data_IF_001701112598
#
_entry.id   IF_001701112598
#
_cell.length_a   1.000
_cell.length_b   1.000
_cell.length_c   1.000
_cell.angle_alpha   90.00
_cell.angle_beta   90.00
_cell.angle_gamma   90.00
#
_symmetry.space_group_name_H-M   'P 1'
#
loop_
_entity.id
_entity.type
_entity.pdbx_description
1 polymer ?
#
# COMPACT_ATOMS: atom_id res chain seq x y z
N UNK A 1 -22.62 42.21 -6.91
CA UNK A 1 -22.38 41.77 -6.27
C UNK A 1 -21.37 42.62 -4.73
N UNK A 2 -22.42 42.11 -3.74
CA UNK A 2 -22.50 42.21 -2.44
C UNK A 2 -21.04 41.55 -2.12
N UNK A 3 -20.20 42.27 -1.40
CA UNK A 3 -19.37 41.49 -0.62
C UNK A 3 -19.50 40.66 0.39
N UNK A 4 -20.12 39.56 0.20
CA UNK A 4 -20.43 38.85 1.70
C UNK A 4 -18.79 38.64 2.19
N UNK A 5 -18.68 39.25 3.90
CA UNK A 5 -18.25 39.12 4.34
C UNK A 5 -17.43 37.72 4.79
N UNK A 6 -16.14 37.48 4.97
CA UNK A 6 -15.52 36.12 5.11
C UNK A 6 -15.82 35.46 6.10
N UNK A 7 -17.01 34.58 6.33
CA UNK A 7 -17.03 34.21 7.70
C UNK A 7 -16.20 32.74 8.05
N UNK A 8 -15.43 33.13 9.23
CA UNK A 8 -14.37 32.45 9.49
C UNK A 8 -14.41 30.82 9.79
N UNK A 9 -16.15 31.06 10.11
CA UNK A 9 -16.76 29.46 10.53
C UNK A 9 -17.30 28.86 9.55
N UNK A 10 -17.07 29.47 8.21
CA UNK A 10 -17.40 28.80 6.70
C UNK A 10 -16.95 27.64 6.49
N UNK A 11 -17.93 26.21 6.44
CA UNK A 11 -16.71 25.21 5.54
C UNK A 11 -16.01 25.22 5.02
N UNK A 12 -15.72 26.43 3.89
CA UNK A 12 -14.50 26.40 2.77
C UNK A 12 -13.58 26.84 3.35
N UNK A 13 -13.83 27.89 4.70
CA UNK A 13 -12.19 28.19 5.36
C UNK A 13 -11.45 27.45 6.11
N UNK A 14 -12.62 26.14 6.46
CA UNK A 14 -11.79 25.02 7.04
C UNK A 14 -11.10 23.83 6.24
N UNK A 15 -11.86 23.88 5.03
CA UNK A 15 -11.04 22.82 4.41
C UNK A 15 -9.74 23.47 3.81
N UNK A 16 -9.86 25.17 3.62
CA UNK A 16 -8.68 25.79 3.15
C UNK A 16 -7.71 25.32 3.93
N UNK A 17 -7.70 26.35 5.50
CA UNK A 17 -6.89 26.02 6.86
C UNK A 17 -6.12 24.49 6.93
N UNK A 18 -7.30 23.53 7.01
CA UNK A 18 -7.20 21.94 7.26
C UNK A 18 -5.70 21.40 5.88
N UNK A 19 -6.12 21.84 4.89
CA UNK A 19 -5.39 21.58 3.61
C UNK A 19 -3.69 21.99 3.75
N UNK A 20 -3.88 23.12 4.57
CA UNK A 20 -2.61 24.00 4.91
C UNK A 20 -1.84 23.11 6.11
N UNK A 21 -2.49 23.13 6.52
CA UNK A 21 -2.00 22.29 7.77
C UNK A 21 -1.68 20.98 7.35
N UNK A 22 -2.29 20.09 6.38
CA UNK A 22 -1.83 18.77 6.04
C UNK A 22 -0.37 19.10 5.06
N UNK A 23 -0.42 20.05 4.58
CA UNK A 23 1.18 20.74 4.00
C UNK A 23 2.39 20.87 5.03
N UNK A 24 2.03 21.94 6.12
CA UNK A 24 3.31 22.56 7.14
C UNK A 24 3.05 21.03 8.13
N UNK A 25 1.99 20.20 8.21
CA UNK A 25 2.21 19.29 9.56
C UNK A 25 3.94 18.88 9.15
N UNK A 26 4.25 18.03 8.07
CA UNK A 26 5.45 16.93 8.16
C UNK A 26 6.45 17.94 8.28
N UNK A 27 6.74 18.96 8.26
CA UNK A 27 7.87 19.88 7.96
C UNK A 27 7.66 20.37 9.43
N UNK A 28 7.02 20.79 10.33
CA UNK A 28 7.23 20.59 11.47
C UNK A 28 7.04 19.43 12.57
N UNK A 29 6.52 18.10 12.18
CA UNK A 29 7.48 16.77 12.40
C UNK A 29 8.97 16.53 12.47
N UNK A 30 9.53 17.03 11.40
CA UNK A 30 10.79 16.92 10.59
C UNK A 30 11.72 17.80 11.99
N UNK A 31 11.19 19.11 12.14
CA UNK A 31 11.99 19.78 12.77
C UNK A 31 11.98 19.50 13.98
N UNK A 32 10.77 19.19 14.82
CA UNK A 32 11.09 18.99 16.26
C UNK A 32 11.63 17.45 17.24
N UNK A 33 11.92 16.65 15.75
CA UNK A 33 12.00 14.81 16.20
C UNK A 33 11.05 14.09 16.70
N UNK A 34 9.91 15.05 16.46
CA UNK A 34 8.31 14.51 16.76
C UNK A 34 8.17 13.31 16.21
N UNK A 35 8.41 12.92 14.83
CA UNK A 35 8.33 12.00 13.93
C UNK A 35 9.16 10.64 15.16
N UNK A 36 10.45 10.50 15.56
CA UNK A 36 10.98 9.81 16.54
C UNK A 36 10.06 9.50 17.31
N UNK A 37 10.03 10.49 18.30
CA UNK A 37 8.78 10.69 19.84
C UNK A 37 7.50 9.54 19.51
N UNK A 38 7.04 9.95 18.26
CA UNK A 38 5.72 9.15 18.26
C UNK A 38 6.09 7.77 17.87
N UNK A 39 7.38 7.23 17.00
CA UNK A 39 7.42 5.74 16.94
C UNK A 39 7.95 5.23 18.44
N UNK A 40 8.42 6.27 18.60
CA UNK A 40 9.28 5.39 20.34
C UNK A 40 7.77 5.68 21.03
N UNK A 41 7.12 5.82 21.02
CA UNK A 41 5.83 6.02 21.67
C UNK A 41 4.80 4.89 21.66
N UNK A 42 4.34 4.64 20.36
CA UNK A 42 3.76 3.59 19.80
C UNK A 42 4.62 2.53 20.09
N UNK A 43 5.86 2.17 20.49
CA UNK A 43 6.62 0.86 20.70
C UNK A 43 6.14 0.66 22.25
N UNK A 44 6.11 1.39 22.99
CA UNK A 44 5.86 1.58 24.77
C UNK A 44 4.53 0.58 24.81
N UNK A 45 5.12 -0.57 25.82
CA UNK A 45 4.23 -1.18 25.93
C UNK A 45 4.32 -1.93 27.39
N UNK A 46 2.69 -2.19 27.68
CA UNK A 46 2.77 -2.67 29.38
C UNK A 46 2.49 -3.99 29.17
N UNK A 47 2.59 -4.87 30.63
CA UNK A 47 2.25 -6.16 30.39
C UNK A 47 1.00 -6.08 31.28
N UNK A 48 -0.08 -6.96 30.81
CA UNK A 48 -1.13 -7.62 31.12
C UNK A 48 -1.56 -8.89 30.69
N UNK A 49 -1.97 -9.55 32.26
CA UNK A 49 -1.79 -11.06 32.22
C UNK A 49 -0.86 -12.02 31.21
N UNK A 50 0.63 -11.37 31.22
CA UNK A 50 1.52 -11.88 30.70
C UNK A 50 1.92 -11.60 29.64
N UNK A 51 1.01 -10.52 28.58
CA UNK A 51 1.03 -10.42 27.51
C UNK A 51 1.34 -9.08 26.94
N UNK A 52 2.38 -8.61 26.70
CA UNK A 52 3.09 -7.41 25.81
C UNK A 52 1.49 -6.05 24.91
N UNK A 53 1.16 -5.23 25.82
CA UNK A 53 0.45 -5.03 25.09
C UNK A 53 0.39 -3.53 25.02
N UNK A 54 0.53 -2.93 23.69
CA UNK A 54 0.82 -1.69 22.91
C UNK A 54 0.01 -0.29 23.85
N UNK A 55 0.12 0.48 24.48
CA UNK A 55 -0.36 1.30 24.98
C UNK A 55 -1.27 1.89 23.86
N UNK A 56 -0.96 2.25 22.88
CA UNK A 56 -1.53 3.17 21.63
C UNK A 56 -2.75 1.47 21.40
N UNK A 57 -2.82 0.75 20.93
CA UNK A 57 -3.75 -0.41 21.38
C UNK A 57 -4.93 -0.31 22.27
N UNK A 58 -3.99 -0.15 23.39
CA UNK A 58 -5.51 0.05 24.61
C UNK A 58 -5.91 1.15 24.75
N UNK A 59 -5.50 2.64 24.41
CA UNK A 59 -5.99 3.83 24.00
C UNK A 59 -6.80 3.43 23.10
N UNK A 60 -6.72 3.16 21.38
CA UNK A 60 -7.39 2.79 20.74
C UNK A 60 -8.81 1.88 20.95
N UNK A 61 -8.80 1.09 21.97
CA UNK A 61 -10.04 0.15 22.44
C UNK A 61 -10.71 0.84 23.42
N UNK A 62 -10.51 1.84 24.38
CA UNK A 62 -11.00 2.60 25.48
C UNK A 62 -11.96 3.34 24.29
N UNK A 63 -11.17 4.45 22.98
CA UNK A 63 -12.05 5.25 22.39
C UNK A 63 -12.95 4.47 21.63
N UNK A 64 -12.66 3.21 21.05
CA UNK A 64 -14.01 2.63 20.79
C UNK A 64 -15.46 2.10 21.47
N UNK A 65 -14.68 1.89 22.56
CA UNK A 65 -15.65 1.57 23.35
C UNK A 65 -16.54 2.46 23.61
N UNK A 66 -15.56 3.66 23.86
CA UNK A 66 -16.49 4.72 24.82
C UNK A 66 -17.55 5.41 23.33
N UNK A 67 -16.78 5.60 21.95
CA UNK A 67 -17.79 5.71 20.19
C UNK A 67 -18.90 4.80 20.29
N UNK A 68 -18.91 3.84 20.50
CA UNK A 68 -19.96 2.46 20.46
C UNK A 68 -20.97 2.90 21.83
N UNK A 69 -20.81 3.21 22.58
CA UNK A 69 -21.17 3.73 24.04
C UNK A 69 -22.25 4.86 23.72
N UNK A 70 -21.30 6.04 23.16
CA UNK A 70 -21.54 7.45 22.77
C UNK A 70 -22.64 7.14 21.59
N UNK A 71 -22.54 6.13 20.65
CA UNK A 71 -22.79 6.18 19.13
C UNK A 71 -23.97 4.90 18.99
N UNK A 72 -24.74 4.30 20.20
CA UNK A 72 -25.35 3.07 20.38
C UNK A 72 -26.70 3.20 19.73
N UNK A 73 -27.66 4.45 19.91
CA UNK A 73 -29.00 4.65 19.17
C UNK A 73 -28.38 4.87 17.48
N UNK A 74 -27.27 4.90 17.31
CA UNK A 74 -26.95 4.82 15.53
C UNK A 74 -26.64 3.64 15.26
N UNK A 75 -25.87 2.58 15.62
CA UNK A 75 -25.28 1.61 15.24
C UNK A 75 -26.67 0.66 14.48
N UNK A 76 -26.33 0.72 13.61
CA UNK A 76 -26.99 -0.09 12.59
C UNK A 76 -26.35 -1.54 12.01
N UNK A 77 -27.18 -2.85 11.62
CA UNK A 77 -25.90 -3.90 10.86
C UNK A 77 -25.49 -3.37 9.85
N UNK A 78 -26.23 -2.54 9.41
CA UNK A 78 -25.46 -2.14 7.65
C UNK A 78 -24.19 -0.64 8.12
N UNK A 79 -24.24 -0.03 9.27
CA UNK A 79 -23.35 0.99 9.97
C UNK A 79 -22.45 0.16 10.26
N UNK A 80 -22.57 -1.17 10.93
CA UNK A 80 -21.42 -2.07 11.19
C UNK A 80 -20.96 -2.69 10.07
N UNK A 81 -21.56 -3.33 9.12
CA UNK A 81 -20.89 -4.00 7.60
C UNK A 81 -19.91 -2.63 7.30
N UNK A 82 -20.19 -1.71 7.33
CA UNK A 82 -19.88 -0.70 6.35
C UNK A 82 -18.27 -0.39 7.46
N UNK A 83 -18.24 0.22 8.57
CA UNK A 83 -17.28 0.05 9.92
C UNK A 83 -16.19 -0.89 9.58
N UNK A 84 -16.75 -2.52 8.75
CA UNK A 84 -16.11 -3.39 9.28
C UNK A 84 -15.18 -3.09 7.36
N UNK A 85 -15.93 -2.73 6.52
CA UNK A 85 -15.22 -2.49 5.24
C UNK A 85 -14.12 -1.27 5.12
N UNK A 86 -14.45 -0.53 6.20
CA UNK A 86 -13.55 0.18 6.36
C UNK A 86 -12.56 -0.01 6.90
N UNK A 87 -12.48 -0.48 8.19
CA UNK A 87 -11.38 -1.80 8.58
C UNK A 87 -10.42 -2.82 8.17
N UNK A 88 -11.29 -3.44 6.87
CA UNK A 88 -10.94 -3.98 5.79
C UNK A 88 -9.78 -3.46 5.06
N UNK A 89 -10.59 -1.98 4.29
CA UNK A 89 -9.80 -1.48 3.70
C UNK A 89 -8.49 -0.61 4.00
N UNK A 90 -8.19 -0.45 5.53
CA UNK A 90 -7.02 -0.28 6.04
C UNK A 90 -5.54 -1.30 6.29
N UNK A 91 -6.58 -2.70 6.73
CA UNK A 91 -5.94 -3.67 6.62
C UNK A 91 -5.11 -4.13 5.22
N UNK A 92 -5.89 -4.05 4.52
CA UNK A 92 -5.65 -4.28 3.11
C UNK A 92 -4.26 -3.37 2.61
N UNK A 93 -4.55 -2.09 2.77
CA UNK A 93 -3.46 -0.97 2.66
C UNK A 93 -2.46 -1.28 3.82
N UNK A 94 -2.19 -1.67 4.83
CA UNK A 94 -0.81 -2.27 5.31
C UNK A 94 -0.02 -3.27 4.95
N UNK A 95 -0.84 -4.23 4.32
CA UNK A 95 -0.71 -5.15 3.64
C UNK A 95 -0.09 -5.63 2.90
N UNK A 96 -0.28 -4.06 2.36
CA UNK A 96 0.52 -3.75 1.11
C UNK A 96 1.49 -2.59 0.96
N UNK A 97 1.47 -1.70 1.41
CA UNK A 97 2.50 -0.42 1.88
C UNK A 97 4.02 -0.58 2.61
N UNK A 98 3.81 -2.20 3.11
CA UNK A 98 5.24 -2.20 4.20
C UNK A 98 5.98 -2.90 3.97
N UNK A 99 6.42 -3.64 2.77
CA UNK A 99 7.75 -4.92 2.60
C UNK A 99 8.60 -4.75 3.96
N UNK A 100 9.55 -4.02 3.63
CA UNK A 100 10.53 -3.96 4.45
C UNK A 100 10.12 -3.41 6.02
N UNK A 101 9.07 -2.76 5.87
CA UNK A 101 9.17 -2.21 7.49
C UNK A 101 8.82 -2.95 8.74
N UNK A 102 7.90 -3.68 8.47
CA UNK A 102 7.63 -4.93 9.41
C UNK A 102 6.51 -3.72 10.46
N UNK A 103 6.01 -3.05 9.96
CA UNK A 103 4.89 -1.77 10.44
C UNK A 103 4.19 -2.58 11.03
N UNK A 104 3.57 -2.49 12.89
CA UNK A 104 2.29 -3.27 13.39
C UNK A 104 1.57 -2.33 12.59
N UNK A 105 0.54 -3.01 12.64
CA UNK A 105 -1.23 -1.92 12.55
C UNK A 105 -1.28 -1.12 13.18
N UNK A 106 -0.94 -0.60 14.89
CA UNK A 106 -1.11 0.15 15.37
C UNK A 106 0.24 1.20 15.33
N UNK A 107 1.11 1.68 14.42
CA UNK A 107 2.21 2.30 13.70
C UNK A 107 1.05 3.73 13.52
N UNK A 108 1.38 4.97 14.47
CA UNK A 108 0.62 6.43 14.32
C UNK A 108 1.16 6.61 12.97
N UNK A 109 2.75 6.37 12.96
CA UNK A 109 3.48 7.28 11.67
C UNK A 109 3.12 7.01 10.38
N UNK A 110 2.86 5.82 10.70
CA UNK A 110 2.31 4.71 9.24
C UNK A 110 0.41 5.35 8.77
N UNK A 111 0.18 5.49 10.02
CA UNK A 111 -1.68 5.11 9.38
C UNK A 111 -2.29 6.81 10.02
N UNK A 112 -1.07 8.00 10.21
CA UNK A 112 -1.07 9.56 9.95
C UNK A 112 -1.93 9.59 8.62
N UNK A 113 -1.38 9.17 7.52
CA UNK A 113 -1.78 9.21 6.19
C UNK A 113 -3.33 8.90 6.01
N UNK A 114 -3.44 8.05 6.26
CA UNK A 114 -4.83 7.55 6.12
C UNK A 114 -6.23 8.26 6.83
N UNK A 115 -5.89 8.34 8.31
CA UNK A 115 -6.90 9.21 9.44
C UNK A 115 -6.59 11.01 8.75
N UNK A 116 -5.58 11.79 8.34
CA UNK A 116 -5.20 12.50 8.23
C UNK A 116 -5.95 13.24 6.92
N UNK A 117 -6.16 12.16 5.69
CA UNK A 117 -6.76 12.34 4.19
C UNK A 117 -8.32 11.74 4.76
N UNK A 118 -8.44 11.13 5.59
CA UNK A 118 -9.88 10.81 6.04
C UNK A 118 -10.89 11.98 6.42
N UNK A 119 -9.92 12.39 7.55
CA UNK A 119 -10.50 13.61 7.92
C UNK A 119 -10.34 14.77 6.79
N UNK A 120 -9.98 15.17 6.27
CA UNK A 120 -9.71 15.66 4.95
C UNK A 120 -11.35 15.91 4.11
N UNK A 121 -11.30 14.29 3.61
CA UNK A 121 -12.38 14.19 3.01
C UNK A 121 -13.75 14.52 3.34
N UNK A 122 -13.74 14.46 5.11
CA UNK A 122 -14.77 14.83 5.98
C UNK A 122 -15.27 16.28 5.80
N UNK A 123 -13.69 17.02 5.65
CA UNK A 123 -14.15 18.51 6.01
C UNK A 123 -14.74 18.75 4.26
N UNK A 124 -14.04 18.50 3.01
CA UNK A 124 -14.51 18.50 1.59
C UNK A 124 -16.06 18.03 1.69
N UNK A 125 -16.62 16.85 2.41
CA UNK A 125 -17.88 16.77 2.23
C UNK A 125 -18.82 17.89 2.85
N UNK A 126 -18.27 18.31 4.31
CA UNK A 126 -19.28 19.41 4.87
C UNK A 126 -19.06 20.70 3.84
N UNK A 127 -18.18 20.85 3.33
CA UNK A 127 -18.19 22.11 2.65
C UNK A 127 -19.07 22.22 0.89
N UNK A 128 -19.15 21.30 0.86
CA UNK A 128 -20.08 20.75 -1.01
C UNK A 128 -20.87 19.79 -0.18
N UNK A 129 -21.61 19.48 0.49
CA UNK A 129 -22.85 19.14 0.85
C UNK A 129 -23.64 20.37 0.82
N UNK A 130 -23.93 21.11 1.76
CA UNK A 130 -25.01 22.56 1.78
C UNK A 130 -24.85 22.82 0.79
N UNK A 131 -23.88 23.07 -0.89
CA UNK A 131 -23.97 23.96 -1.60
C UNK A 131 -24.69 22.84 -2.58
N UNK A 132 -25.43 21.83 -2.05
CA UNK A 132 -26.38 21.38 -3.00
C UNK A 132 -25.49 20.42 -4.28
N UNK A 133 -23.91 19.98 -3.89
CA UNK A 133 -23.18 19.23 -5.29
C UNK A 133 -23.17 18.05 -5.18
N UNK A 134 -23.51 17.49 -6.04
CA UNK A 134 -23.82 16.14 -6.44
C UNK A 134 -22.90 15.28 -6.12
N UNK A 135 -23.19 14.36 -5.16
CA UNK A 135 -22.65 13.23 -4.47
C UNK A 135 -21.42 12.42 -5.70
N UNK A 136 -21.53 12.54 -7.04
CA UNK A 136 -20.18 12.06 -7.50
C UNK A 136 -19.71 13.02 -7.86
N UNK A 137 -19.92 14.55 -7.88
CA UNK A 137 -18.90 15.41 -7.60
C UNK A 137 -17.98 15.64 -6.51
N UNK A 138 -18.95 15.38 -5.26
CA UNK A 138 -18.00 15.68 -4.37
C UNK A 138 -16.98 14.81 -3.97
N UNK A 139 -17.32 13.25 -4.22
CA UNK A 139 -16.28 12.36 -4.73
C UNK A 139 -15.41 12.55 -5.32
N UNK A 140 -15.36 13.25 -6.67
CA UNK A 140 -14.21 13.34 -7.42
C UNK A 140 -13.61 14.41 -7.14
N UNK A 141 -14.20 15.22 -6.62
CA UNK A 141 -13.28 16.73 -6.09
C UNK A 141 -12.48 16.62 -4.98
N UNK A 142 -12.64 15.91 -3.96
CA UNK A 142 -12.28 15.32 -3.00
C UNK A 142 -11.20 14.32 -3.28
N UNK A 143 -11.35 13.63 -4.13
CA UNK A 143 -10.47 12.54 -4.80
C UNK A 143 -9.40 13.12 -5.49
N UNK A 144 -9.48 13.80 -6.21
CA UNK A 144 -8.54 15.39 -7.25
C UNK A 144 -7.76 16.13 -6.30
N UNK A 145 -8.42 17.08 -5.25
CA UNK A 145 -7.70 17.72 -4.49
C UNK A 145 -6.93 17.34 -3.35
N UNK A 146 -7.18 15.84 -2.84
CA UNK A 146 -5.90 15.08 -2.42
C UNK A 146 -4.92 14.74 -3.05
N UNK A 147 -5.22 13.99 -4.52
CA UNK A 147 -3.72 13.85 -4.77
C UNK A 147 -2.91 14.57 -5.92
N UNK A 148 -3.77 16.08 -6.12
CA UNK A 148 -2.77 17.29 -6.19
C UNK A 148 -1.96 17.79 -5.11
N UNK A 149 -2.74 18.10 -3.90
CA UNK A 149 -2.28 18.45 -2.31
C UNK A 149 -1.41 17.42 -2.21
N UNK A 150 -1.50 16.07 -2.43
CA UNK A 150 -0.45 14.81 -2.05
C UNK A 150 1.25 15.42 -2.97
N UNK A 151 0.55 15.02 -4.17
CA UNK A 151 1.84 15.49 -4.91
C UNK A 151 2.73 16.37 -4.61
N UNK A 152 2.40 17.67 -4.68
CA UNK A 152 2.52 18.89 -4.64
C UNK A 152 3.59 18.80 -3.10
N UNK A 153 2.94 18.38 -1.66
CA UNK A 153 3.45 18.14 -0.77
C UNK A 153 4.98 17.30 -0.92
N UNK A 154 4.82 15.64 -1.34
CA UNK A 154 5.66 15.34 -2.01
C UNK A 154 6.97 15.17 -2.21
N UNK A 155 6.37 16.46 -3.18
CA UNK A 155 7.16 17.21 -4.43
C UNK A 155 7.98 18.09 -3.80
N UNK A 156 7.17 19.13 -2.37
CA UNK A 156 7.84 20.19 -2.01
C UNK A 156 9.01 19.73 -1.37
N UNK A 157 8.48 18.47 -0.02
CA UNK A 157 9.20 18.02 1.18
C UNK A 157 10.26 17.12 0.04
N UNK A 158 11.05 16.60 -0.83
CA UNK A 158 12.32 16.48 -1.60
C UNK A 158 13.21 17.78 -1.78
N UNK A 159 12.70 19.11 -2.12
CA UNK A 159 13.28 20.14 -2.61
C UNK A 159 13.91 21.05 -0.49
N UNK A 160 12.99 20.49 0.05
CA UNK A 160 13.38 21.66 1.88
C UNK A 160 14.22 20.44 2.74
N UNK A 161 13.41 19.60 2.46
CA UNK A 161 14.11 18.53 3.80
C UNK A 161 14.86 17.50 3.16
N UNK A 162 15.64 17.21 2.29
CA UNK A 162 16.38 16.52 1.37
C UNK A 162 15.32 14.97 1.77
N UNK A 163 14.39 14.45 2.03
CA UNK A 163 13.77 13.39 1.90
C UNK A 163 13.47 12.68 0.78
N UNK A 164 13.98 11.69 0.49
CA UNK A 164 13.65 11.03 -0.70
C UNK A 164 12.01 10.80 -1.01
N UNK A 165 11.81 12.02 -2.20
CA UNK A 165 10.61 11.36 -2.72
C UNK A 165 9.65 10.35 -2.97
N UNK A 166 8.61 9.94 -1.98
CA UNK A 166 8.08 9.03 -1.72
C UNK A 166 6.61 8.57 -2.59
N UNK A 167 6.74 8.14 -3.62
CA UNK A 167 5.25 8.09 -4.18
C UNK A 167 4.79 7.18 -3.86
N UNK A 168 4.42 6.35 -2.94
CA UNK A 168 3.56 5.15 -1.73
C UNK A 168 3.17 6.16 -0.85
N UNK A 169 3.88 7.58 -0.44
CA UNK A 169 2.50 8.37 0.39
C UNK A 169 1.63 8.76 -0.45
N UNK A 170 2.08 8.69 -1.75
CA UNK A 170 0.83 9.84 -2.38
C UNK A 170 -0.62 9.08 -2.69
N UNK A 171 -0.01 7.71 -2.95
CA UNK A 171 -0.68 6.37 -2.90
C UNK A 171 -1.75 6.52 -1.39
N UNK A 172 -0.81 6.54 -0.06
CA UNK A 172 -1.89 6.39 0.86
C UNK A 172 -2.76 7.26 1.43
N UNK A 173 -2.03 8.51 1.18
CA UNK A 173 -3.04 9.84 1.27
C UNK A 173 -4.41 9.40 0.24
N UNK A 174 -4.29 9.89 -0.51
CA UNK A 174 -5.77 9.19 -1.73
C UNK A 174 -6.34 7.52 -1.17
N UNK A 175 -5.50 7.19 -0.58
CA UNK A 175 -6.37 6.08 0.15
C UNK A 175 -6.71 6.50 1.35
N UNK A 176 -6.50 7.12 2.08
CA UNK A 176 -7.29 8.03 3.30
C UNK A 176 -8.33 8.21 2.86
N UNK A 177 -8.17 9.35 1.71
CA UNK A 177 -9.54 9.95 1.43
C UNK A 177 -10.87 9.09 0.98
N UNK A 178 -10.04 8.09 0.40
CA UNK A 178 -11.47 6.85 0.01
C UNK A 178 -11.90 6.25 1.29
N UNK A 179 -10.76 6.20 2.35
CA UNK A 179 -11.17 5.59 3.10
C UNK A 179 -12.73 6.52 3.98
N UNK A 180 -12.42 7.45 4.05
CA UNK A 180 -13.17 9.15 4.83
C UNK A 180 -14.40 8.94 3.80
N UNK A 181 -14.19 8.61 2.38
CA UNK A 181 -15.56 8.83 1.84
C UNK A 181 -16.50 7.78 1.95
N UNK A 182 -15.80 6.43 1.98
CA UNK A 182 -16.74 5.44 2.73
C UNK A 182 -17.01 5.19 4.18
N UNK A 183 -16.60 6.19 4.94
CA UNK A 183 -17.18 5.98 6.51
C UNK A 183 -18.08 7.12 6.14
N UNK A 184 -17.94 8.51 5.04
CA UNK A 184 -18.78 9.26 4.90
C UNK A 184 -20.38 9.04 4.55
N UNK A 185 -20.45 8.08 3.64
CA UNK A 185 -21.46 7.91 2.49
C UNK A 185 -22.34 6.32 3.10
N UNK A 186 -21.43 5.20 3.60
CA UNK A 186 -22.09 4.54 4.31
C UNK A 186 -22.47 4.53 5.80
N UNK A 187 -21.39 4.83 6.30
CA UNK A 187 -21.66 4.92 7.92
C UNK A 187 -22.46 6.51 8.13
N UNK A 188 -21.72 7.50 7.65
CA UNK A 188 -22.52 8.51 8.41
C UNK A 188 -23.84 8.98 7.62
N UNK A 189 -24.09 8.85 6.03
CA UNK A 189 -25.11 8.94 5.45
C UNK A 189 -25.92 7.37 5.06
N UNK A 190 -25.55 6.45 5.81
CA UNK A 190 -26.56 4.96 5.53
C UNK A 190 -26.85 4.68 3.99
N UNK A 191 -25.56 4.51 3.49
CA UNK A 191 -25.73 4.20 2.33
C UNK A 191 -26.46 4.83 1.14
N UNK A 192 -26.53 6.55 1.43
CA UNK A 192 -27.37 7.06 0.32
C UNK A 192 -26.82 7.26 -1.15
N UNK A 193 -25.68 6.74 -1.02
CA UNK A 193 -24.85 6.46 -3.03
C UNK A 193 -25.31 5.03 -3.35
N UNK A 194 -26.05 4.49 -2.52
CA UNK A 194 -26.72 2.53 -3.15
C UNK A 194 -28.04 2.79 -2.89
N UNK A 195 -28.58 3.62 -2.38
CA UNK A 195 -30.24 3.74 -2.07
C UNK A 195 -30.71 3.48 -4.16
N UNK A 196 -30.03 4.33 -4.58
CA UNK A 196 -30.33 3.68 -5.92
C UNK A 196 -30.07 3.05 -7.13
N UNK A 197 -29.66 2.35 -5.78
CA UNK A 197 -28.98 0.88 -6.89
C UNK A 197 -27.41 0.83 -6.71
N UNK A 198 -27.25 -0.93 -6.76
CA UNK A 198 -25.54 -1.39 -6.81
C UNK A 198 -25.10 -1.44 -7.73
N UNK A 199 -25.41 -0.86 -9.53
CA UNK A 199 -24.73 -0.43 -10.35
C UNK A 199 -23.55 0.04 -11.13
N UNK A 200 -22.28 -1.40 -10.50
CA UNK A 200 -20.57 -1.19 -10.86
C UNK A 200 -20.85 -0.23 -12.63
N UNK A 201 -21.19 -1.65 -12.99
CA UNK A 201 -21.19 -1.47 -15.08
C UNK A 201 -22.60 -0.25 -15.56
N UNK A 202 -21.71 0.87 -16.13
CA UNK A 202 -22.71 1.84 -17.48
C UNK A 202 -22.21 1.24 -18.52
N UNK A 203 -23.84 1.95 -19.57
CA UNK A 203 -23.88 1.42 -20.37
C UNK A 203 -22.82 2.45 -21.45
N UNK A 204 -22.72 4.17 -20.93
CA UNK A 204 -21.79 4.75 -21.73
C UNK A 204 -20.47 5.21 -20.88
N UNK A 205 -19.11 5.64 -20.93
CA UNK A 205 -18.23 5.76 -20.00
C UNK A 205 -18.61 7.41 -18.76
N UNK A 206 -19.07 8.16 -19.73
CA UNK A 206 -19.34 9.33 -19.28
C UNK A 206 -20.47 9.20 -18.29
N UNK A 207 -21.60 7.97 -17.87
CA UNK A 207 -22.12 8.00 -16.86
C UNK A 207 -21.69 7.37 -15.63
N UNK A 208 -20.47 6.93 -15.42
CA UNK A 208 -19.60 6.74 -14.50
C UNK A 208 -19.20 7.53 -13.45
N UNK A 209 -19.20 8.76 -14.00
CA UNK A 209 -18.92 10.20 -13.44
C UNK A 209 -19.94 10.64 -13.02
N UNK A 210 -21.15 10.45 -13.41
CA UNK A 210 -22.61 10.49 -12.75
C UNK A 210 -23.05 9.76 -11.50
N UNK A 211 -22.62 8.16 -11.43
CA UNK A 211 -23.18 7.34 -10.66
C UNK A 211 -22.06 7.28 -9.53
N UNK A 212 -22.41 8.08 -8.32
CA UNK A 212 -21.27 7.84 -6.85
C UNK A 212 -20.96 6.54 -6.86
N UNK A 213 -21.91 5.47 -6.96
CA UNK A 213 -21.27 4.24 -6.49
C UNK A 213 -20.20 3.92 -7.41
N UNK A 214 -20.31 3.71 -8.84
CA UNK A 214 -19.71 3.27 -9.65
C UNK A 214 -18.53 3.92 -9.65
N UNK A 215 -18.60 5.24 -9.63
CA UNK A 215 -17.76 6.30 -9.46
C UNK A 215 -16.31 6.37 -8.02
N UNK A 216 -17.12 5.74 -7.20
CA UNK A 216 -16.08 5.39 -5.85
C UNK A 216 -15.20 3.88 -5.65
N UNK A 217 -16.27 3.34 -6.29
CA UNK A 217 -15.86 2.06 -6.48
C UNK A 217 -14.47 1.74 -7.31
N UNK A 218 -14.77 2.76 -8.38
CA UNK A 218 -13.48 2.91 -9.85
C UNK A 218 -12.11 3.80 -9.31
N UNK A 219 -12.03 4.91 -8.24
CA UNK A 219 -11.79 5.25 -7.58
C UNK A 219 -10.90 4.50 -7.15
N UNK A 220 -11.54 3.62 -5.61
CA UNK A 220 -10.74 2.72 -4.79
C UNK A 220 -10.12 1.74 -5.68
N UNK A 221 -10.69 1.05 -6.62
CA UNK A 221 -9.74 -0.24 -7.91
C UNK A 221 -8.74 0.76 -8.20
N UNK A 222 -8.56 2.12 -8.70
CA UNK A 222 -7.55 3.01 -9.13
C UNK A 222 -6.14 2.99 -8.44
N UNK A 223 -6.66 3.55 -6.60
CA UNK A 223 -6.04 3.91 -6.11
C UNK A 223 -5.54 2.48 -4.98
N UNK A 224 -6.22 1.05 -5.02
CA UNK A 224 -5.30 0.08 -4.69
C UNK A 224 -4.55 -0.05 -5.91
N UNK A 225 -4.62 -0.27 -7.20
CA UNK A 225 -3.73 -0.26 -7.98
C UNK A 225 -2.25 0.66 -8.15
N UNK A 226 -2.43 1.87 -7.73
CA UNK A 226 -1.92 2.98 -7.59
C UNK A 226 -0.86 2.27 -6.11
N UNK A 227 -1.28 2.35 -5.22
CA UNK A 227 -0.88 1.67 -3.90
C UNK A 227 0.17 0.40 -4.06
N UNK A 228 -0.62 -0.63 -4.77
CA UNK A 228 0.21 -1.87 -5.16
C UNK A 228 1.59 -1.49 -5.68
N UNK A 229 1.46 -0.54 -7.05
CA UNK A 229 2.54 -0.85 -7.84
C UNK A 229 3.50 0.03 -7.02
N UNK A 230 2.91 1.25 -5.98
CA UNK A 230 4.10 2.55 -5.55
C UNK A 230 4.62 1.77 -4.33
N UNK A 231 4.16 0.39 -4.01
CA UNK A 231 5.04 0.00 -2.67
C UNK A 231 5.84 -0.91 -2.97
N UNK A 232 5.58 -1.08 -4.12
CA UNK A 232 6.55 -2.42 -4.79
C UNK A 232 8.06 -1.44 -5.76
N UNK A 233 7.85 -0.18 -6.23
CA UNK A 233 8.39 0.59 -6.85
C UNK A 233 8.35 1.43 -6.15
N UNK A 234 9.30 1.82 -4.64
CA UNK A 234 9.33 2.81 -4.17
C UNK A 234 10.49 3.50 -4.52
N UNK A 235 11.62 3.34 -5.59
CA UNK A 235 12.51 3.93 -5.61
C UNK A 235 12.23 5.10 -6.21
N UNK A 236 12.62 6.90 -5.89
CA UNK A 236 11.97 7.74 -6.73
C UNK A 236 12.52 7.52 -7.88
N UNK A 237 13.55 6.95 -8.27
CA UNK A 237 13.73 6.52 -10.18
C UNK A 237 12.80 5.89 -10.70
N UNK A 238 11.55 5.47 -10.32
CA UNK A 238 10.92 4.41 -10.87
C UNK A 238 9.40 5.07 -10.55
N UNK A 239 9.65 6.35 -10.70
CA UNK A 239 8.23 6.75 -10.34
C UNK A 239 6.99 7.39 -11.75
N UNK A 240 7.81 7.01 -12.67
CA UNK A 240 7.22 7.50 -14.19
C UNK A 240 6.52 6.11 -14.42
N UNK A 241 7.08 4.87 -14.32
CA UNK A 241 6.88 3.73 -14.28
C UNK A 241 5.77 3.40 -13.03
N UNK A 242 5.74 3.62 -11.80
CA UNK A 242 4.73 3.73 -11.10
C UNK A 242 3.22 4.21 -11.94
N UNK A 243 3.33 5.17 -11.92
CA UNK A 243 2.31 6.01 -12.82
C UNK A 243 1.88 5.45 -14.25
N UNK A 244 2.47 4.88 -15.35
CA UNK A 244 2.32 4.37 -16.63
C UNK A 244 2.20 2.92 -15.73
N UNK A 245 2.17 2.16 -15.56
CA UNK A 245 1.68 1.12 -15.11
C UNK A 245 0.33 1.03 -14.27
N UNK A 246 0.04 2.21 -13.41
CA UNK A 246 -1.52 2.65 -12.76
C UNK A 246 -1.57 2.58 -13.86
N UNK A 247 -1.91 3.59 -14.78
CA UNK A 247 -2.73 3.83 -15.30
C UNK A 247 -3.08 2.71 -16.68
N UNK A 248 -2.28 2.13 -17.30
CA UNK A 248 -1.85 0.85 -17.82
C UNK A 248 -3.00 -0.18 -16.96
N UNK A 249 -2.72 -1.00 -16.00
CA UNK A 249 -3.42 -1.59 -14.61
C UNK A 249 -5.05 -1.02 -15.13
N UNK A 250 -5.12 0.13 -14.45
CA UNK A 250 -6.49 0.32 -14.61
C UNK A 250 -7.31 0.45 -15.96
N UNK A 251 -6.66 1.02 -16.68
CA UNK A 251 -7.10 1.11 -18.29
C UNK A 251 -7.75 -0.46 -18.58
N UNK A 252 -6.82 -1.26 -18.51
CA UNK A 252 -7.27 -2.90 -18.82
C UNK A 252 -8.63 -2.85 -17.90
N UNK A 253 -8.44 -3.25 -16.59
CA UNK A 253 -9.31 -3.52 -15.62
C UNK A 253 -10.58 -2.77 -15.56
N UNK A 254 -10.47 -1.41 -15.73
CA UNK A 254 -11.89 -0.27 -16.54
C UNK A 254 -12.18 -0.97 -17.62
N UNK A 255 -11.89 -1.46 -18.70
CA UNK A 255 -12.28 -2.14 -20.38
C UNK A 255 -13.06 -3.24 -19.84
N UNK A 256 -12.16 -3.97 -19.16
CA UNK A 256 -12.61 -5.64 -18.67
C UNK A 256 -14.28 -5.22 -17.57
N UNK A 257 -14.37 -4.07 -16.78
CA UNK A 257 -15.21 -3.97 -16.11
C UNK A 257 -16.70 -3.30 -17.37
N UNK A 258 -16.20 -2.43 -17.87
CA UNK A 258 -16.84 -2.14 -18.98
C UNK A 258 -17.27 -3.10 -20.33
N UNK A 259 -16.51 -3.71 -21.00
CA UNK A 259 -16.87 -4.12 -21.92
C UNK A 259 -17.66 -5.68 -21.85
N UNK A 260 -17.22 -6.30 -20.56
CA UNK A 260 -17.94 -7.01 -19.99
C UNK A 260 -19.39 -6.98 -19.97
N UNK A 261 -20.44 -5.65 -19.99
CA UNK A 261 -21.67 -5.92 -20.01
C UNK A 261 -22.02 -6.27 -21.41
N UNK A 262 -21.40 -6.43 -22.35
CA UNK A 262 -22.04 -7.28 -23.86
C UNK A 262 -21.48 -8.72 -23.58
N UNK A 263 -22.79 -9.48 -23.82
CA UNK A 263 -22.17 -10.23 -24.13
C UNK A 263 -21.06 -11.26 -24.71
N UNK A 264 -20.57 -10.95 -25.72
CA UNK A 264 -19.47 -11.86 -26.44
C UNK A 264 -18.28 -11.33 -26.02
N UNK A 265 -17.95 -10.20 -25.06
CA UNK A 265 -16.90 -9.79 -24.68
C UNK A 265 -16.67 -10.49 -23.07
N UNK A 266 -18.15 -10.31 -22.50
CA UNK A 266 -18.31 -11.29 -21.21
C UNK A 266 -17.72 -12.53 -21.25
N UNK A 267 -18.25 -13.23 -22.22
CA UNK A 267 -17.52 -14.53 -22.76
C UNK A 267 -16.10 -14.60 -23.48
N UNK A 268 -15.27 -13.84 -24.07
CA UNK A 268 -14.31 -13.70 -24.10
C UNK A 268 -13.04 -13.86 -23.13
N UNK A 269 -13.56 -12.70 -22.26
CA UNK A 269 -13.12 -12.54 -20.84
C UNK A 269 -12.75 -13.66 -19.89
N UNK A 270 -14.00 -14.36 -19.92
CA UNK A 270 -13.80 -15.73 -18.93
C UNK A 270 -13.14 -16.42 -19.77
N UNK A 271 -13.31 -16.93 -21.01
CA UNK A 271 -12.29 -17.62 -21.67
C UNK A 271 -10.99 -17.60 -21.78
N UNK A 272 -10.44 -16.11 -21.66
CA UNK A 272 -9.14 -15.66 -21.68
C UNK A 272 -8.78 -16.21 -19.92
N UNK A 273 -9.15 -15.80 -19.21
CA UNK A 273 -8.96 -15.90 -17.91
C UNK A 273 -8.97 -17.70 -17.12
N UNK A 274 -9.67 -18.71 -17.74
CA UNK A 274 -9.87 -19.76 -17.60
C UNK A 274 -8.88 -20.26 -18.28
N UNK A 275 -8.12 -19.86 -19.82
CA UNK A 275 -6.65 -20.40 -20.47
C UNK A 275 -5.91 -20.45 -19.56
N UNK A 276 -5.76 -18.92 -18.89
CA UNK A 276 -4.67 -18.44 -18.07
C UNK A 276 -4.43 -19.65 -17.04
N UNK A 277 -5.43 -19.62 -16.25
CA UNK A 277 -5.66 -20.08 -14.99
C UNK A 277 -5.37 -21.33 -14.89
N UNK A 278 -5.98 -22.33 -16.17
CA UNK A 278 -5.39 -23.75 -16.40
C UNK A 278 -3.99 -23.73 -17.00
N UNK A 279 -3.46 -23.07 -18.16
CA UNK A 279 -1.78 -23.01 -18.16
C UNK A 279 -1.21 -22.69 -16.85
N UNK A 280 -1.58 -22.06 -15.42
CA UNK A 280 -0.86 -21.55 -14.42
C UNK A 280 -1.17 -22.80 -13.36
N UNK A 281 -2.00 -23.33 -13.57
CA UNK A 281 -2.28 -24.43 -13.02
C UNK A 281 -1.42 -26.01 -13.62
N UNK A 282 -1.30 -25.99 -14.64
CA UNK A 282 -0.42 -27.06 -15.58
C UNK A 282 0.66 -26.55 -14.92
N UNK A 283 1.67 -25.44 -15.42
CA UNK A 283 2.66 -24.91 -15.01
C UNK A 283 3.08 -24.92 -12.94
N UNK A 284 2.21 -24.82 -12.42
CA UNK A 284 2.36 -25.41 -10.76
C UNK A 284 2.27 -26.51 -10.61
N UNK A 285 1.47 -27.50 -10.70
CA UNK A 285 1.56 -29.03 -10.69
C UNK A 285 3.16 -29.15 -11.14
N UNK A 286 3.37 -29.08 -12.48
CA UNK A 286 4.71 -29.27 -13.14
C UNK A 286 5.93 -29.30 -12.17
N UNK A 287 5.86 -27.83 -12.18
CA UNK A 287 7.16 -27.29 -11.28
C UNK A 287 7.09 -26.90 -9.88
N UNK A 288 6.18 -27.77 -8.90
CA UNK A 288 5.54 -26.69 -7.37
C UNK A 288 6.70 -27.12 -6.33
N UNK A 289 7.16 -28.24 -7.07
CA UNK A 289 8.43 -28.65 -6.03
C UNK A 289 9.87 -28.32 -6.76
N UNK A 290 9.87 -28.12 -7.73
CA UNK A 290 11.01 -26.87 -8.40
C UNK A 290 11.29 -25.94 -7.40
N UNK A 291 12.05 -25.54 -7.24
CA UNK A 291 12.47 -23.53 -6.68
C UNK A 291 12.60 -22.53 -7.87
N UNK A 292 14.04 -22.34 -8.42
CA UNK A 292 13.99 -21.81 -9.04
C UNK A 292 14.08 -22.47 -10.49
N UNK A 293 13.32 -22.55 -11.54
CA UNK A 293 13.39 -23.16 -12.38
C UNK A 293 13.97 -22.64 -14.08
N UNK A 294 13.91 -21.01 -14.05
CA UNK A 294 13.93 -19.90 -15.00
C UNK A 294 14.47 -18.87 -14.36
N UNK A 295 15.99 -18.33 -14.81
CA UNK A 295 15.71 -16.79 -14.42
C UNK A 295 16.66 -16.01 -15.68
N UNK A 296 16.05 -15.13 -16.09
CA UNK A 296 16.62 -14.67 -17.06
C UNK A 296 15.99 -12.84 -16.83
N UNK A 297 16.77 -11.96 -17.49
CA UNK A 297 16.72 -10.62 -16.97
C UNK A 297 15.03 -10.16 -17.49
N UNK A 298 14.62 -9.56 -16.38
CA UNK A 298 13.06 -9.35 -16.00
C UNK A 298 12.35 -10.73 -16.12
N UNK A 299 12.66 -11.59 -16.05
CA UNK A 299 11.72 -13.21 -15.58
C UNK A 299 12.49 -13.67 -14.81
N UNK A 300 11.81 -14.54 -13.83
CA UNK A 300 12.14 -15.34 -12.72
C UNK A 300 10.77 -16.17 -12.56
N UNK A 301 10.69 -17.16 -12.75
CA UNK A 301 10.16 -18.57 -12.43
C UNK A 301 10.49 -19.15 -10.86
N UNK A 302 9.76 -19.32 -10.44
CA UNK A 302 9.51 -20.33 -9.00
C UNK A 302 8.47 -20.92 -8.61
N UNK A 303 8.89 -21.85 -8.30
CA UNK A 303 7.39 -22.98 -8.20
C UNK A 303 6.08 -22.47 -9.28
N UNK A 304 6.71 -22.85 -10.76
CA UNK A 304 5.96 -22.67 -11.76
C UNK A 304 5.40 -21.13 -11.40
N UNK A 305 5.63 -19.99 -11.34
CA UNK A 305 4.98 -19.41 -10.76
C UNK A 305 5.82 -17.87 -12.04
N UNK A 306 5.40 -17.82 -13.20
CA UNK A 306 6.35 -16.79 -13.77
C UNK A 306 6.77 -15.01 -13.07
N UNK A 307 7.41 -14.82 -12.66
CA UNK A 307 7.54 -13.26 -12.11
C UNK A 307 7.86 -12.13 -12.87
N UNK A 308 7.44 -11.63 -13.74
CA UNK A 308 7.74 -10.89 -14.26
C UNK A 308 8.11 -9.28 -13.65
N UNK A 309 9.39 -8.97 -14.12
CA UNK A 309 10.06 -7.49 -14.17
C UNK A 309 10.32 -6.81 -12.63
N UNK A 310 9.49 -7.70 -11.53
CA UNK A 310 9.50 -7.27 -10.10
C UNK A 310 10.58 -8.15 -9.35
N UNK A 311 11.00 -8.00 -8.56
CA UNK A 311 11.96 -8.43 -7.65
C UNK A 311 11.37 -8.88 -6.07
N UNK A 312 12.06 -10.44 -6.40
CA UNK A 312 11.23 -11.46 -5.20
C UNK A 312 11.87 -11.63 -3.79
N UNK A 313 11.19 -11.87 -3.07
CA UNK A 313 11.83 -12.41 -1.40
C UNK A 313 10.88 -14.05 -1.16
N UNK A 314 12.43 -14.46 -1.42
CA UNK A 314 11.63 -15.88 -0.94
C UNK A 314 12.19 -16.27 0.85
N UNK A 315 11.31 -16.92 1.15
CA UNK A 315 11.19 -17.36 2.38
C UNK A 315 12.12 -18.46 2.84
N UNK A 316 12.61 -19.07 4.05
CA UNK A 316 13.08 -19.92 4.30
C UNK A 316 12.00 -21.23 4.32
N UNK A 317 10.90 -21.12 4.46
CA UNK A 317 9.78 -22.16 4.95
C UNK A 317 9.32 -22.04 2.97
N UNK A 318 9.83 -21.27 1.80
CA UNK A 318 9.38 -21.61 0.73
C UNK A 318 8.37 -20.82 0.07
N UNK A 319 7.56 -20.23 1.24
CA UNK A 319 6.91 -18.76 0.48
C UNK A 319 7.64 -17.70 0.02
N UNK A 320 6.63 -17.42 -0.84
CA UNK A 320 7.32 -16.07 -1.83
C UNK A 320 6.67 -14.70 -1.59
N UNK A 321 7.26 -13.63 -1.88
CA UNK A 321 6.04 -12.24 -2.10
C UNK A 321 7.05 -11.43 -3.07
N UNK A 322 6.28 -10.45 -4.08
CA UNK A 322 6.87 -9.34 -4.48
C UNK A 322 7.49 -8.64 -3.33
N UNK A 323 8.49 -8.04 -3.88
CA UNK A 323 9.54 -6.69 -2.52
C UNK A 323 9.55 -5.29 -3.41
N UNK A 324 9.58 -4.42 -3.09
CA UNK A 324 10.60 -3.18 -3.40
C UNK A 324 11.76 -2.77 -4.21
N UNK A 325 11.90 -2.41 -5.38
CA UNK A 325 12.79 -2.54 -6.52
C UNK A 325 13.81 -2.28 -6.19
N UNK A 326 14.81 -2.36 -5.53
CA UNK A 326 16.17 -1.33 -5.09
C UNK A 326 17.55 -2.02 -5.24
N UNK A 327 18.53 -1.17 -5.30
CA UNK A 327 20.34 -1.17 -5.75
C UNK A 327 20.57 -1.19 -4.32
N UNK A 328 20.05 -0.72 -2.80
CA UNK A 328 20.86 -0.72 -1.81
C UNK A 328 19.57 -0.45 -1.03
N UNK A 329 20.22 -1.62 0.42
CA UNK A 329 18.99 -1.62 1.70
C UNK A 329 19.75 -0.95 2.77
N UNK A 330 19.02 -0.47 3.27
CA UNK A 330 18.96 1.00 4.38
C UNK A 330 18.95 -0.17 5.71
N UNK A 331 18.95 1.03 6.87
CA UNK A 331 19.31 0.01 8.29
C UNK A 331 17.85 -0.61 8.59
N UNK A 332 16.64 0.40 8.01
CA UNK A 332 15.46 -0.32 8.39
C UNK A 332 15.21 -2.04 7.36
N UNK A 333 15.84 -2.28 6.11
CA UNK A 333 15.41 -3.42 5.75
C UNK A 333 16.69 -4.11 6.19
N UNK A 334 17.83 -4.02 6.71
CA UNK A 334 18.73 -4.77 7.42
C UNK A 334 17.77 -5.29 9.20
N UNK A 335 17.27 -4.54 9.39
CA UNK A 335 16.14 -4.56 10.56
C UNK A 335 15.60 -5.97 10.65
N UNK A 336 14.72 -5.90 8.86
CA UNK A 336 13.62 -7.34 8.41
C UNK A 336 14.50 -8.02 7.97
N UNK A 337 15.73 -7.63 7.21
CA UNK A 337 16.56 -9.36 7.53
C UNK A 337 16.90 -10.01 8.64
N UNK A 338 17.56 -9.27 9.65
CA UNK A 338 17.94 -9.78 10.95
C UNK A 338 16.87 -10.36 11.71
N UNK A 339 15.35 -10.25 11.71
CA UNK A 339 13.97 -10.99 12.43
C UNK A 339 13.70 -12.11 11.31
N UNK A 340 14.30 -12.19 9.99
CA UNK A 340 13.87 -13.00 8.82
C UNK A 340 14.69 -14.09 8.53
N UNK A 341 15.83 -14.13 8.80
CA UNK A 341 17.25 -14.98 7.66
C UNK A 341 17.53 -14.80 9.54
N UNK A 342 17.77 -16.40 9.79
CA UNK A 342 18.14 -17.07 11.03
C UNK A 342 19.40 -17.54 10.71
N UNK A 343 20.13 -18.08 9.19
CA UNK A 343 21.05 -18.30 9.30
C UNK A 343 22.02 -18.18 7.67
N UNK A 344 21.02 -17.87 6.79
CA UNK A 344 21.63 -17.73 5.62
C UNK A 344 20.71 -16.39 4.79
N UNK A 345 21.09 -15.28 4.48
CA UNK A 345 20.42 -14.40 3.64
C UNK A 345 21.48 -14.48 2.07
N UNK A 346 20.83 -14.65 1.10
CA UNK A 346 20.89 -14.37 -0.16
C UNK A 346 20.65 -13.36 -0.75
N UNK A 347 21.37 -12.99 -1.50
CA UNK A 347 21.13 -11.82 -2.73
C UNK A 347 21.57 -11.96 -3.76
N UNK A 348 20.85 -11.70 -4.78
CA UNK A 348 20.67 -11.32 -6.12
C UNK A 348 20.99 -10.14 -6.41
N UNK A 349 22.10 -9.76 -7.19
CA UNK A 349 22.62 -8.33 -7.11
C UNK A 349 22.07 -8.21 -8.29
N UNK A 350 21.26 -8.58 -9.56
CA UNK A 350 21.29 -8.13 -10.82
C UNK A 350 21.96 -9.05 -11.76
N UNK A 351 21.71 -8.59 -13.09
CA UNK A 351 22.69 -9.79 -13.86
C UNK A 351 23.85 -9.13 -13.88
N UNK A 352 23.88 -7.85 -13.83
CA UNK A 352 25.39 -6.93 -13.97
C UNK A 352 25.88 -7.25 -12.60
N UNK A 353 25.46 -7.34 -11.41
CA UNK A 353 25.80 -7.51 -10.45
C UNK A 353 25.90 -5.85 -9.39
N UNK A 354 24.85 -4.86 -9.79
CA UNK A 354 24.94 -3.63 -9.49
C UNK A 354 23.80 -3.71 -8.28
N UNK A 355 23.59 -3.87 -7.84
CA UNK A 355 22.36 -4.11 -6.30
C UNK A 355 23.27 -5.04 -5.86
N UNK A 356 22.64 -5.25 -3.88
CA UNK A 356 22.96 -5.97 -2.72
C UNK A 356 23.73 -4.30 -2.23
N UNK A 357 23.69 -3.31 -2.48
CA UNK A 357 24.52 -2.53 -1.34
C UNK A 357 23.97 -2.26 -0.10
N UNK A 358 24.97 -1.81 1.08
CA UNK A 358 24.00 -1.25 1.83
C UNK A 358 24.60 -2.02 3.39
N UNK A 359 25.75 -3.38 2.86
CA UNK A 359 26.33 -4.00 4.00
C UNK A 359 27.41 -3.64 4.55
N UNK A 360 28.02 -3.67 5.48
CA UNK A 360 29.18 -3.37 5.92
C UNK A 360 30.56 -3.96 4.85
N UNK A 361 30.31 -5.16 4.60
CA UNK A 361 32.08 -5.34 3.87
C UNK A 361 31.06 -5.35 2.16
N UNK A 362 31.89 -5.32 1.02
CA UNK A 362 32.02 -5.12 -0.27
C UNK A 362 32.36 -6.42 -0.75
N UNK A 363 32.22 -7.65 0.38
CA UNK A 363 32.83 -9.01 -0.32
C UNK A 363 31.44 -9.97 -0.26
N UNK A 364 31.41 -10.99 -1.39
CA UNK A 364 30.64 -11.66 -1.88
C UNK A 364 29.82 -12.54 -0.82
N UNK A 365 30.48 -12.95 -0.26
CA UNK A 365 30.62 -13.54 1.26
C UNK A 365 31.08 -13.12 2.53
N UNK A 366 30.25 -13.09 3.88
CA UNK A 366 30.59 -12.41 4.63
C UNK A 366 29.67 -13.26 5.84
N UNK A 367 30.32 -12.79 7.21
CA UNK A 367 29.70 -12.96 8.40
C UNK A 367 29.51 -11.62 9.31
N UNK A 368 27.87 -11.78 9.61
CA UNK A 368 27.46 -10.47 10.62
C UNK A 368 26.75 -11.12 11.62
N UNK A 369 26.98 -10.24 12.87
CA UNK A 369 26.41 -10.73 13.50
C UNK A 369 24.39 -10.63 13.47
N UNK A 370 23.76 -11.30 13.85
CA UNK A 370 22.46 -11.01 13.75
C UNK A 370 21.90 -10.55 15.09
N UNK A 371 21.63 -8.95 15.37
CA UNK A 371 21.47 -8.78 17.18
C UNK A 371 20.15 -9.69 17.38
N UNK A 372 19.12 -10.02 16.44
CA UNK A 372 17.75 -10.44 17.13
C UNK A 372 18.23 -12.17 17.74
N UNK A 373 18.76 -13.11 17.09
CA UNK A 373 18.77 -14.51 17.30
C UNK A 373 20.30 -14.57 18.06
N UNK A 374 21.09 -13.58 18.36
CA UNK A 374 22.42 -13.44 19.08
C UNK A 374 23.74 -14.35 18.21
N UNK A 375 23.46 -14.92 16.93
CA UNK A 375 24.06 -15.87 16.09
C UNK A 375 24.90 -15.33 15.19
N UNK A 376 25.91 -15.29 14.43
CA UNK A 376 26.33 -15.09 13.08
C UNK A 376 25.24 -14.96 11.57
N UNK A 377 24.60 -14.35 10.79
CA UNK A 377 24.30 -14.42 10.17
C UNK A 377 25.22 -14.37 8.92
N UNK A 378 25.06 -15.45 8.01
CA UNK A 378 25.62 -15.45 6.56
C UNK A 378 24.98 -15.28 5.45
N UNK A 379 25.83 -13.85 5.20
CA UNK A 379 25.38 -12.80 3.85
C UNK A 379 26.21 -13.23 2.50
N UNK A 380 25.37 -13.64 1.63
CA UNK A 380 25.59 -13.70 0.14
C UNK A 380 25.34 -13.10 -0.66
N UNK A 381 26.16 -12.44 -1.71
CA UNK A 381 25.80 -11.17 -2.11
C UNK A 381 26.50 -11.97 -3.85
N UNK A 382 25.96 -12.19 -4.59
CA UNK A 382 26.01 -12.71 -6.06
C UNK A 382 25.26 -12.27 -7.03
N UNK A 383 25.65 -11.87 -8.22
CA UNK A 383 25.18 -11.99 -9.72
C UNK A 383 23.38 -12.77 -9.22
N UNK A 384 22.88 -12.42 -9.75
CA UNK A 384 21.07 -12.99 -9.80
C UNK A 384 21.39 -14.66 -10.19
N UNK A 385 21.96 -14.39 -11.79
CA UNK A 385 21.97 -15.86 -12.22
C UNK A 385 23.00 -16.97 -11.12
N UNK A 386 24.06 -16.40 -10.45
CA UNK A 386 24.87 -17.09 -9.51
C UNK A 386 24.43 -17.70 -8.67
N UNK A 387 23.31 -16.74 -7.98
CA UNK A 387 22.80 -16.38 -7.06
C UNK A 387 21.62 -17.60 -6.81
N UNK A 388 20.93 -17.35 -8.01
CA UNK A 388 20.06 -18.80 -8.30
C UNK A 388 20.14 -19.90 -8.11
N UNK A 389 21.38 -20.85 -8.38
CA UNK A 389 21.96 -21.44 -8.50
C UNK A 389 22.60 -22.33 -7.39
N UNK A 390 23.36 -20.76 -6.54
CA UNK A 390 23.33 -21.18 -4.80
C UNK A 390 22.27 -21.10 -4.53
N UNK A 391 21.17 -20.80 -4.64
CA UNK A 391 19.70 -20.97 -3.86
C UNK A 391 19.42 -22.83 -4.29
N UNK A 392 19.02 -22.70 -4.77
CA UNK A 392 18.83 -24.25 -5.62
C UNK A 392 19.66 -25.40 -4.81
N UNK A 393 20.82 -24.93 -4.98
CA UNK A 393 21.96 -26.29 -4.43
C UNK A 393 21.68 -26.42 -2.97
N UNK A 394 21.36 -24.86 -1.81
CA UNK A 394 21.11 -24.81 -0.69
C UNK A 394 19.86 -25.41 -0.29
N UNK A 395 18.59 -25.12 -0.94
CA UNK A 395 17.65 -26.20 -0.86
C UNK A 395 17.58 -27.66 -0.90
N UNK A 396 18.22 -27.90 -2.08
CA UNK A 396 18.64 -29.30 -2.00
C UNK A 396 19.44 -29.47 -0.95
N UNK A 397 20.33 -28.91 -0.29
CA UNK A 397 20.71 -29.35 1.14
C UNK A 397 20.03 -29.05 2.26
N UNK A 398 18.94 -28.55 2.19
CA UNK A 398 17.92 -28.84 3.74
C UNK A 398 18.01 -27.41 3.97
N UNK A 399 18.87 -26.20 3.71
CA UNK A 399 19.02 -25.01 3.96
C UNK A 399 17.91 -24.21 4.15
N UNK A 400 17.80 -23.34 5.59
CA UNK A 400 17.28 -22.29 5.66
C UNK A 400 17.88 -21.02 5.29
N UNK A 401 16.88 -20.55 3.68
CA UNK A 401 17.66 -19.64 2.88
C UNK A 401 16.79 -18.46 3.16
N UNK A 402 16.89 -17.19 3.59
CA UNK A 402 15.95 -16.45 2.89
C UNK A 402 17.02 -15.76 1.96
N UNK A 403 16.03 -15.44 0.43
CA UNK A 403 16.73 -15.04 -0.74
C UNK A 403 15.78 -13.62 -1.05
N UNK A 404 16.69 -12.90 -1.79
CA UNK A 404 16.35 -11.10 -2.21
C UNK A 404 17.09 -11.69 -3.72
N UNK A 405 15.69 -11.61 -4.71
CA UNK A 405 16.33 -11.75 -6.07
C UNK A 405 15.63 -10.32 -6.40
N UNK A 406 17.28 -9.56 -6.67
CA UNK A 406 17.07 -8.64 -8.24
C UNK A 406 17.00 -8.67 -9.47
N UNK A 407 15.41 -8.95 -9.81
CA UNK A 407 15.28 -9.41 -11.22
C UNK A 407 15.58 -8.57 -12.69
N UNK A 408 16.18 -7.44 -12.20
CA UNK A 408 16.52 -6.53 -13.92
C UNK A 408 17.94 -6.10 -13.09
N UNK A 409 19.05 -5.34 -13.92
CA UNK A 409 20.53 -4.28 -13.92
C UNK A 409 21.27 -5.22 -14.43
#
# INVERSE_FOLDING_TARGET
>A
MTRERLDINSPTVHVVMYAMLLFVTPFILLQNFLQQAIGNMSRYSFQLFGMEVPWVVAVGIVVAIALVIVLRSYITMYRVLASIAVILMVAIAQSTTDYYFNHKFYDLQQNWHYIAYGIFAFMMFRALKPKKVPASKIILWTFIAALCISSVDEGVQRFISARVFDISDIAKDVWGVLLGLVAIYFVGESGSVVRRGWKLRQKRVADYFKKPFSLLVLEILFAYVFLFLSSILSDSRFWYQVIAFTLAVFAIAFAVIHLSQKRGFRIAFISVAAVIIILQLVFFIKYHDANIVCNSYGLTVYKGIPIIYFDILIHPNGMFRLVDKKHAFNQRDMQFFYHHANDILLIGSGSEGKGGKGFPEVRETQFIFNPVTKRGLQVIIQKTPEAVKVFNRLKEEGKNVLFVIHNTC
#
